data_IF_979051073692
#
_entry.id   IF_979051073692
#
_cell.length_a   1.000
_cell.length_b   1.000
_cell.length_c   1.000
_cell.angle_alpha   90.00
_cell.angle_beta   90.00
_cell.angle_gamma   90.00
#
_symmetry.space_group_name_H-M   'P 1'
#
loop_
_entity.id
_entity.type
_entity.pdbx_description
1 polymer ?
#
# COMPACT_ATOMS: atom_id res chain seq x y z
N UNK A 1 -4.30 -16.19 1.62
CA UNK A 1 -4.48 -15.66 0.20
C UNK A 1 -3.90 -15.05 -0.28
N UNK A 2 -3.68 -15.04 -1.90
CA UNK A 2 -2.97 -14.22 -2.58
C UNK A 2 -3.19 -12.91 -2.66
N UNK A 3 -2.38 -11.60 -2.81
CA UNK A 3 -2.33 -10.28 -2.80
C UNK A 3 -2.94 -9.76 -3.89
N UNK A 4 -4.27 -9.33 -3.88
CA UNK A 4 -4.66 -8.80 -5.27
C UNK A 4 -4.23 -7.44 -5.16
N UNK A 5 -3.33 -7.27 -6.85
CA UNK A 5 -2.41 -6.08 -6.95
C UNK A 5 -3.62 -4.93 -7.53
N UNK A 6 -3.43 -3.66 -6.73
CA UNK A 6 -3.59 -2.50 -7.95
C UNK A 6 -2.76 -2.47 -9.01
N UNK A 7 -2.94 -2.65 -10.28
CA UNK A 7 -2.07 -2.38 -11.60
C UNK A 7 -1.91 -0.86 -11.68
N UNK A 8 -0.91 -0.26 -12.44
CA UNK A 8 0.24 -1.31 -12.74
C UNK A 8 1.72 -0.80 -11.36
N UNK A 9 2.56 -1.58 -11.36
CA UNK A 9 3.89 -0.75 -10.72
C UNK A 9 4.36 0.39 -11.17
N UNK A 10 4.57 1.46 -10.12
CA UNK A 10 4.92 2.61 -10.17
C UNK A 10 6.30 3.01 -10.00
N UNK A 11 7.23 2.71 -10.76
CA UNK A 11 9.00 2.85 -10.46
C UNK A 11 9.39 1.57 -9.66
N UNK A 12 8.38 0.26 -10.01
CA UNK A 12 9.05 -0.43 -9.15
C UNK A 12 8.47 -0.95 -7.97
N UNK A 13 7.66 0.54 -7.52
CA UNK A 13 6.33 0.09 -6.07
C UNK A 13 5.26 -0.55 -7.28
N UNK A 14 4.99 -1.85 -6.34
CA UNK A 14 3.68 -2.27 -6.43
C UNK A 14 2.88 -2.47 -5.18
N UNK A 15 1.54 -2.35 -5.19
CA UNK A 15 0.81 -1.71 -4.15
C UNK A 15 -0.69 -2.99 -4.27
N UNK A 16 -0.69 -2.86 -3.64
CA UNK A 16 -1.80 -4.08 -3.13
C UNK A 16 -2.11 -4.20 -2.04
N UNK A 17 -3.43 -5.21 -1.34
CA UNK A 17 -4.09 -5.32 0.06
C UNK A 17 -4.21 -6.93 0.16
N UNK A 18 -3.57 -7.54 1.33
CA UNK A 18 -4.18 -9.28 2.39
C UNK A 18 -5.35 -9.20 2.67
N UNK A 19 -6.23 -10.35 1.48
CA UNK A 19 -7.69 -10.33 1.88
C UNK A 19 -8.38 -10.52 3.23
N UNK A 20 -7.14 -11.16 3.51
CA UNK A 20 -7.67 -11.03 5.37
C UNK A 20 -7.44 -9.97 6.71
N UNK A 21 -7.34 -8.73 5.46
CA UNK A 21 -7.15 -7.59 6.87
C UNK A 21 -8.35 -6.61 6.92
N UNK A 22 -9.24 -7.20 6.40
CA UNK A 22 -10.54 -6.25 6.72
C UNK A 22 -11.16 -5.73 7.88
N UNK A 23 -10.54 -5.59 8.88
CA UNK A 23 -10.29 -5.75 10.34
C UNK A 23 -9.68 -4.48 10.75
N UNK A 24 -8.54 -4.44 9.88
CA UNK A 24 -7.84 -2.89 10.81
C UNK A 24 -8.40 -1.75 9.46
N UNK A 25 -8.33 -0.53 9.80
CA UNK A 25 -8.34 0.48 9.25
C UNK A 25 -7.71 0.60 8.08
N UNK A 26 -8.22 2.07 6.84
CA UNK A 26 -7.84 1.59 5.78
C UNK A 26 -6.27 1.74 5.26
N UNK A 27 -6.08 0.74 4.60
CA UNK A 27 -4.39 0.64 4.50
C UNK A 27 -4.04 -0.20 3.02
N UNK A 28 -2.68 -0.03 2.21
CA UNK A 28 -1.93 -0.66 0.98
C UNK A 28 -0.75 -1.32 1.65
N UNK A 29 -0.50 -2.03 1.14
CA UNK A 29 1.04 -2.54 1.37
C UNK A 29 1.63 -2.22 -0.13
N UNK A 30 2.80 -1.93 0.28
CA UNK A 30 3.85 -1.27 -1.04
C UNK A 30 5.27 -2.37 -0.74
N UNK A 31 5.01 -2.74 -1.85
CA UNK A 31 6.29 -3.61 -2.37
C UNK A 31 7.70 -3.06 -3.61
N UNK A 32 8.82 -3.14 -2.70
CA UNK A 32 9.62 -2.85 -3.84
C UNK A 32 10.76 -3.36 -3.65
N UNK A 33 11.36 -4.78 -4.65
CA UNK A 33 12.43 -5.54 -4.30
C UNK A 33 11.56 -6.91 -3.40
N UNK A 34 12.70 -6.78 -2.21
CA UNK A 34 12.41 -7.96 -1.13
C UNK A 34 11.54 -6.84 0.13
N UNK A 35 11.82 -5.46 -0.11
CA UNK A 35 11.06 -4.87 0.94
C UNK A 35 9.33 -4.29 0.96
N UNK A 36 8.91 -4.28 1.70
CA UNK A 36 7.41 -4.00 2.31
C UNK A 36 6.96 -3.45 3.03
N UNK A 37 5.81 -2.41 2.66
CA UNK A 37 5.83 -1.08 3.47
C UNK A 37 4.26 -1.38 3.91
N UNK A 38 3.99 -1.07 4.96
CA UNK A 38 2.36 -0.65 4.98
C UNK A 38 2.12 0.80 5.33
N UNK A 39 0.92 1.01 4.70
CA UNK A 39 0.95 3.32 5.10
C UNK A 39 -0.77 2.72 5.19
N UNK A 40 -1.00 3.65 6.36
CA UNK A 40 -2.68 3.77 6.29
C UNK A 40 -2.82 4.62 5.21
N UNK A 41 -4.23 4.82 4.74
CA UNK A 41 -4.88 5.63 4.19
C UNK A 41 -5.36 7.46 4.97
N UNK A 42 -5.98 7.22 5.94
CA UNK A 42 -6.41 8.30 6.57
C UNK A 42 -6.13 8.51 8.19
N UNK A 43 -4.98 9.25 8.16
CA UNK A 43 -4.08 10.12 7.45
C UNK A 43 -3.00 8.99 6.44
N UNK A 44 -2.36 9.34 5.55
CA UNK A 44 -0.99 8.51 5.09
C UNK A 44 -0.10 8.59 5.87
N UNK A 45 0.49 7.66 6.40
CA UNK A 45 1.21 7.79 7.62
C UNK A 45 1.54 6.15 6.82
N UNK A 46 3.02 6.00 7.56
CA UNK A 46 3.62 4.86 7.68
C UNK A 46 3.34 3.53 9.01
N UNK A 47 2.87 2.87 8.44
CA UNK A 47 2.36 1.60 9.35
C UNK A 47 4.03 0.58 9.98
N UNK A 48 4.38 0.41 8.95
CA UNK A 48 5.18 -1.10 9.26
C UNK A 48 6.26 -0.47 7.65
N UNK A 49 7.54 -0.80 8.23
CA UNK A 49 8.34 -0.21 6.80
C UNK A 49 9.19 -1.62 7.03
N UNK A 50 9.65 -3.06 7.23
CA UNK A 50 10.03 -4.22 7.88
C UNK A 50 11.47 -3.85 7.51
N UNK A 51 12.07 -3.06 7.59
CA UNK A 51 13.08 -2.62 8.22
C UNK A 51 14.02 -2.60 6.29
N UNK A 52 13.28 -2.89 5.35
CA UNK A 52 14.52 -3.55 4.25
C UNK A 52 14.34 -2.42 2.84
N UNK A 53 13.82 -1.31 2.86
CA UNK A 53 13.82 -0.11 2.14
C UNK A 53 14.49 1.02 2.71
N UNK A 54 15.34 1.54 1.67
CA UNK A 54 16.09 3.07 2.27
C UNK A 54 14.96 4.12 2.28
N UNK A 55 15.89 5.28 3.20
CA UNK A 55 14.93 6.33 3.53
C UNK A 55 14.30 7.05 2.38
N UNK A 56 14.95 7.00 1.11
CA UNK A 56 14.49 7.83 0.05
C UNK A 56 13.33 7.00 -0.84
N UNK A 57 13.58 5.58 -0.63
CA UNK A 57 12.10 4.93 -0.83
C UNK A 57 10.65 4.83 -0.33
N UNK A 58 11.52 4.98 0.99
CA UNK A 58 10.03 5.07 1.97
C UNK A 58 9.20 6.44 1.60
N UNK A 59 10.18 7.43 1.28
CA UNK A 59 9.63 8.93 1.03
C UNK A 59 9.10 8.89 -0.25
N UNK A 60 9.68 8.03 -1.31
CA UNK A 60 9.34 8.01 -2.60
C UNK A 60 7.67 7.07 -2.63
N UNK A 61 7.48 6.02 -1.66
CA UNK A 61 6.46 5.09 -1.72
C UNK A 61 5.38 5.71 -1.13
N UNK A 62 5.28 6.97 -0.22
CA UNK A 62 4.80 7.32 0.32
C UNK A 62 4.00 9.03 -0.07
N UNK A 63 4.82 9.60 -1.14
CA UNK A 63 4.49 10.54 -2.13
C UNK A 63 3.99 9.48 -3.28
N UNK A 64 3.98 8.54 -3.23
CA UNK A 64 3.06 8.03 -4.29
C UNK A 64 1.82 7.38 -4.39
N UNK A 65 1.68 7.04 -2.85
CA UNK A 65 0.61 6.50 -1.99
C UNK A 65 -0.31 7.82 -1.68
N UNK A 66 0.33 9.13 -1.46
CA UNK A 66 -0.59 10.58 -1.53
C UNK A 66 -1.33 10.75 -3.03
N UNK A 67 -0.73 10.39 -3.94
CA UNK A 67 -1.06 10.75 -5.37
C UNK A 67 -1.77 10.11 -5.90
N UNK A 68 -1.73 8.69 -5.32
CA UNK A 68 -3.08 7.63 -5.56
C UNK A 68 -4.01 7.12 -4.35
N UNK A 69 -4.13 8.12 -3.41
CA UNK A 69 -4.68 7.86 -2.71
C UNK A 69 -5.94 7.17 -2.80
N UNK A 70 -7.05 8.19 -3.60
CA UNK A 70 -8.51 8.10 -3.94
C UNK A 70 -8.54 6.89 -4.40
N UNK A 71 -7.48 6.36 -5.47
CA UNK A 71 -7.69 5.45 -6.28
C UNK A 71 -7.58 3.90 -5.39
N UNK A 72 -6.44 4.04 -4.58
CA UNK A 72 -6.45 2.83 -3.63
C UNK A 72 -7.51 2.91 -2.62
N UNK A 73 -8.05 4.03 -2.17
CA UNK A 73 -9.60 4.42 -1.57
C UNK A 73 -10.34 3.45 -2.02
N UNK A 74 -10.86 3.43 -3.32
CA UNK A 74 -11.91 3.02 -4.21
C UNK A 74 -11.25 1.90 -4.41
N UNK A 75 -10.63 1.34 -4.56
CA UNK A 75 -9.92 -0.25 -4.39
C UNK A 75 -10.10 -0.65 -3.56
N UNK A 76 -9.69 -0.44 -2.44
CA UNK A 76 -9.76 -0.86 -0.67
C UNK A 76 -11.86 -0.99 -0.63
N UNK A 77 -12.19 -0.15 -0.85
CA UNK A 77 -14.12 -0.25 -0.52
C UNK A 77 -14.26 -1.30 -1.70
N UNK A 78 -14.02 -1.49 -3.21
CA UNK A 78 -14.30 -1.97 -3.70
C UNK A 78 -14.16 -3.59 -3.21
N UNK A 79 -12.61 -4.28 -2.39
CA UNK A 79 -12.09 -5.58 -2.11
C UNK A 79 -12.82 -5.88 -1.04
N UNK A 80 -13.12 -5.00 -0.45
CA UNK A 80 -13.98 -5.24 1.40
C UNK A 80 -15.10 -4.91 1.73
N UNK A 81 -16.18 -4.09 0.79
CA UNK A 81 -17.24 -3.95 1.02
C UNK A 81 -18.20 -4.98 0.06
N UNK A 82 -17.35 -5.86 -0.39
CA UNK A 82 -18.63 -7.37 -0.84
C UNK A 82 -19.40 -8.21 0.18
#
# INVERSE_FOLDING_TARGET
MAPKAIKPDIEGFAFYFFSNENREPRHVHVRKGDGLLKFWLEPVALADDNGRMKLKELRRAEELVNENKERILKAWNEHFDQ
#
